data_IF_009750571215
#
_entry.id   IF_009750571215
#
_cell.length_a   1.000
_cell.length_b   1.000
_cell.length_c   1.000
_cell.angle_alpha   90.00
_cell.angle_beta   90.00
_cell.angle_gamma   90.00
#
_symmetry.space_group_name_H-M   'P 1'
#
loop_
_entity.id
_entity.type
_entity.pdbx_description
1 polymer ?
#
# COMPACT_ATOMS: atom_id res chain seq x y z
N UNK A 1 -63.61 19.68 29.00
CA UNK A 1 -62.37 20.28 28.64
C UNK A 1 -61.51 19.51 29.79
N UNK A 2 -61.85 19.42 30.87
CA UNK A 2 -60.96 18.82 32.21
C UNK A 2 -60.82 17.11 31.65
N UNK A 3 -61.56 16.34 30.88
CA UNK A 3 -61.10 15.19 30.96
C UNK A 3 -60.28 15.28 29.43
N UNK A 4 -60.57 15.82 28.05
CA UNK A 4 -59.62 15.91 27.50
C UNK A 4 -57.77 15.86 28.14
N UNK A 5 -57.94 17.00 28.65
CA UNK A 5 -56.36 16.98 28.76
C UNK A 5 -55.87 15.95 29.78
N UNK A 6 -56.40 15.45 30.53
CA UNK A 6 -56.39 13.92 31.30
C UNK A 6 -56.03 12.49 30.10
N UNK A 7 -56.85 12.56 28.89
CA UNK A 7 -56.36 11.91 27.94
C UNK A 7 -55.10 11.88 27.25
N UNK A 8 -55.04 13.00 27.41
CA UNK A 8 -53.96 13.62 26.58
C UNK A 8 -52.12 13.50 27.43
N UNK A 9 -52.23 13.54 28.65
CA UNK A 9 -51.02 13.30 29.78
C UNK A 9 -50.96 11.42 29.58
N UNK A 10 -52.14 10.93 29.56
CA UNK A 10 -51.91 9.31 29.46
C UNK A 10 -51.38 9.21 28.32
N UNK A 11 -51.70 9.88 27.40
CA UNK A 11 -51.14 9.77 25.61
C UNK A 11 -49.56 9.82 25.28
N UNK A 12 -49.40 11.00 26.46
CA UNK A 12 -47.92 12.00 26.33
C UNK A 12 -47.13 10.40 26.71
N UNK A 13 -47.55 10.00 27.90
CA UNK A 13 -46.76 8.88 29.19
C UNK A 13 -46.41 8.14 28.46
N UNK A 14 -47.81 7.25 27.37
CA UNK A 14 -47.43 6.31 26.60
C UNK A 14 -46.32 6.25 25.40
N UNK A 15 -46.19 7.37 25.15
CA UNK A 15 -45.71 7.92 23.85
C UNK A 15 -44.01 7.80 24.48
N UNK A 16 -44.37 8.47 25.66
CA UNK A 16 -42.81 8.61 26.31
C UNK A 16 -42.31 6.68 25.96
N UNK A 17 -43.33 6.18 26.96
CA UNK A 17 -42.81 4.76 27.55
C UNK A 17 -42.31 4.09 26.32
N UNK A 18 -42.82 4.22 25.07
CA UNK A 18 -42.84 3.10 24.08
C UNK A 18 -41.34 4.45 22.74
N UNK A 19 -41.15 5.40 23.08
CA UNK A 19 -39.61 6.01 22.65
C UNK A 19 -38.86 5.31 23.51
N UNK A 20 -39.00 5.38 24.90
CA UNK A 20 -37.68 5.23 25.42
C UNK A 20 -37.26 3.49 25.04
N UNK A 21 -38.49 2.83 25.04
CA UNK A 21 -37.95 1.35 25.49
C UNK A 21 -37.55 1.03 23.82
N UNK A 22 -37.50 1.73 22.59
CA UNK A 22 -37.48 1.95 21.32
C UNK A 22 -36.03 2.37 21.74
N UNK A 23 -35.70 3.56 22.34
CA UNK A 23 -34.29 3.78 22.36
C UNK A 23 -33.60 2.90 23.05
N UNK A 24 -34.05 1.94 24.18
CA UNK A 24 -33.11 1.10 24.87
C UNK A 24 -32.76 -0.28 24.24
N UNK A 25 -33.73 -0.54 23.16
CA UNK A 25 -33.42 -1.96 22.71
C UNK A 25 -32.92 -1.56 21.00
N UNK A 26 -32.47 -0.72 20.61
CA UNK A 26 -31.57 0.34 19.69
C UNK A 26 -30.13 0.25 20.73
N UNK A 27 -30.25 0.47 21.51
CA UNK A 27 -28.32 0.61 22.61
C UNK A 27 -27.99 -0.73 22.77
N UNK A 28 -28.89 -1.75 23.50
CA UNK A 28 -28.61 -3.08 23.60
C UNK A 28 -28.43 -3.77 22.19
N UNK A 29 -28.81 -3.48 21.23
CA UNK A 29 -28.53 -3.94 19.53
C UNK A 29 -27.10 -3.58 19.34
N UNK A 30 -26.56 -2.17 19.70
CA UNK A 30 -25.28 -1.65 18.99
C UNK A 30 -24.01 -2.56 20.71
N UNK A 31 -24.36 -2.81 21.77
CA UNK A 31 -23.32 -3.31 22.38
C UNK A 31 -23.21 -4.49 22.32
N UNK A 32 -24.46 -5.07 21.61
CA UNK A 32 -24.36 -6.80 21.10
C UNK A 32 -23.40 -7.06 19.82
N UNK A 33 -23.41 -5.64 18.67
CA UNK A 33 -22.76 -5.65 17.94
C UNK A 33 -20.99 -5.29 18.01
N UNK A 34 -21.10 -4.18 19.04
CA UNK A 34 -19.44 -4.35 19.65
C UNK A 34 -19.00 -5.01 19.92
N UNK A 35 -19.68 -5.99 20.71
CA UNK A 35 -19.10 -7.32 21.44
C UNK A 35 -18.43 -8.43 20.79
N UNK A 36 -19.29 -8.49 19.40
CA UNK A 36 -19.34 -9.59 18.39
C UNK A 36 -17.70 -8.67 17.80
N UNK A 37 -17.67 -7.97 17.70
CA UNK A 37 -16.61 -7.05 16.56
C UNK A 37 -15.19 -7.30 17.31
N UNK A 38 -15.48 -7.70 18.54
CA UNK A 38 -14.33 -7.47 19.70
C UNK A 38 -13.77 -8.94 19.63
N UNK A 39 -14.82 -10.32 19.68
CA UNK A 39 -14.28 -11.35 19.30
C UNK A 39 -13.63 -11.89 17.72
N UNK A 40 -14.38 -10.86 17.24
CA UNK A 40 -14.01 -11.28 15.54
C UNK A 40 -12.54 -11.11 15.50
N UNK A 41 -12.31 -9.90 15.92
CA UNK A 41 -11.12 -8.89 16.17
C UNK A 41 -9.59 -10.13 16.68
N UNK A 42 -10.06 -10.21 18.44
CA UNK A 42 -9.01 -11.58 18.70
C UNK A 42 -8.96 -12.46 17.93
N UNK A 43 -9.86 -13.05 17.28
CA UNK A 43 -10.10 -14.12 16.42
C UNK A 43 -8.50 -14.25 15.50
N UNK A 44 -8.76 -13.08 14.58
CA UNK A 44 -8.10 -12.52 13.76
C UNK A 44 -6.73 -12.12 14.38
N UNK A 45 -6.56 -11.52 15.52
CA UNK A 45 -5.24 -11.31 16.15
C UNK A 45 -4.55 -12.44 16.45
N UNK A 46 -5.19 -13.49 17.39
CA UNK A 46 -4.74 -15.08 17.30
C UNK A 46 -4.30 -15.57 16.19
N UNK A 47 -4.65 -15.95 14.71
CA UNK A 47 -4.57 -16.40 13.83
C UNK A 47 -3.14 -15.44 13.10
N UNK A 48 -2.91 -14.35 12.81
CA UNK A 48 -1.78 -13.51 12.68
C UNK A 48 -0.72 -14.06 13.44
N UNK A 49 -0.99 -13.73 14.82
CA UNK A 49 0.27 -14.23 15.93
C UNK A 49 0.72 -15.83 15.58
N UNK A 50 -0.38 -16.57 15.43
CA UNK A 50 0.24 -18.09 14.84
C UNK A 50 1.01 -18.15 13.72
N UNK A 51 0.40 -17.32 12.77
CA UNK A 51 1.26 -17.29 11.83
C UNK A 51 2.38 -16.72 11.69
N UNK A 52 2.87 -15.57 12.35
CA UNK A 52 4.18 -14.96 12.74
C UNK A 52 4.98 -16.24 13.40
N UNK A 53 4.87 -17.16 14.64
CA UNK A 53 5.53 -17.97 15.41
C UNK A 53 6.02 -18.85 13.86
N UNK A 54 4.97 -19.56 13.10
CA UNK A 54 5.18 -20.49 12.22
C UNK A 54 6.28 -19.76 11.53
N UNK A 55 6.47 -18.85 11.00
CA UNK A 55 7.16 -17.95 9.76
C UNK A 55 8.67 -17.68 10.91
N UNK A 56 8.36 -17.02 12.01
CA UNK A 56 9.56 -17.01 12.63
C UNK A 56 10.50 -18.37 13.30
N UNK A 57 9.66 -19.64 13.23
CA UNK A 57 10.03 -20.83 13.53
C UNK A 57 10.82 -21.65 12.00
N UNK A 58 10.37 -20.95 10.94
CA UNK A 58 10.60 -21.41 9.45
C UNK A 58 12.34 -20.99 9.33
N UNK A 59 12.09 -19.86 10.06
CA UNK A 59 13.35 -18.53 9.81
C UNK A 59 14.73 -19.27 10.65
N UNK A 60 13.89 -19.81 12.18
CA UNK A 60 15.25 -20.44 12.94
C UNK A 60 15.62 -21.96 12.67
N UNK A 61 14.67 -22.42 12.16
CA UNK A 61 15.01 -23.67 11.86
C UNK A 61 16.22 -23.74 10.32
N UNK A 62 16.10 -23.20 9.99
CA UNK A 62 17.39 -23.07 8.54
C UNK A 62 18.80 -22.40 8.99
N UNK A 63 19.52 -22.52 9.74
CA UNK A 63 20.53 -22.35 10.18
C UNK A 63 21.90 -22.99 9.54
N UNK A 64 21.88 -23.75 8.74
CA UNK A 64 22.73 -24.64 8.18
C UNK A 64 22.29 -25.35 6.82
N UNK A 65 22.28 -23.88 5.61
CA UNK A 65 22.46 -24.43 4.02
C UNK A 65 22.98 -23.11 3.72
N UNK A 66 23.61 -23.15 2.41
CA UNK A 66 24.06 -21.96 2.20
C UNK A 66 22.97 -22.01 0.72
N UNK A 67 22.36 -20.28 1.05
CA UNK A 67 21.04 -20.33 1.09
C UNK A 67 21.03 -19.64 -0.65
N UNK A 68 20.83 -20.98 -1.16
CA UNK A 68 20.16 -20.34 -3.10
C UNK A 68 18.51 -20.40 -2.77
N UNK A 69 18.40 -18.65 -3.23
CA UNK A 69 16.92 -18.57 -3.53
C UNK A 69 15.91 -18.87 -2.35
N UNK A 70 16.04 -17.85 -1.85
CA UNK A 70 14.59 -16.93 -1.75
C UNK A 70 14.39 -15.62 -1.81
N UNK A 71 15.04 -14.78 -2.51
CA UNK A 71 15.37 -13.07 -2.93
C UNK A 71 14.24 -12.89 -4.25
N UNK A 72 13.30 -13.54 -4.40
CA UNK A 72 12.08 -13.05 -5.49
C UNK A 72 10.98 -12.41 -4.61
N UNK A 73 11.04 -12.55 -3.33
CA UNK A 73 9.51 -12.04 -2.32
C UNK A 73 9.85 -10.64 -2.57
N UNK A 74 10.57 -9.32 -2.95
CA UNK A 74 10.90 -8.36 -2.74
C UNK A 74 11.42 -7.63 -4.14
N UNK A 75 10.96 -8.14 -5.66
CA UNK A 75 11.58 -7.58 -6.54
C UNK A 75 10.66 -6.90 -6.80
N UNK A 76 10.11 -5.79 -5.94
CA UNK A 76 9.20 -4.39 -6.60
C UNK A 76 9.69 -3.88 -5.00
N UNK A 77 10.82 -4.14 -4.33
CA UNK A 77 10.58 -3.32 -2.85
C UNK A 77 12.16 -3.41 -2.57
N UNK A 78 13.46 -2.45 -2.62
CA UNK A 78 14.58 -2.55 -1.88
C UNK A 78 14.42 -3.52 -1.14
N UNK A 79 15.43 -4.25 -0.86
CA UNK A 79 15.56 -5.12 0.68
C UNK A 79 16.69 -3.64 1.08
N UNK A 80 16.70 -4.00 2.65
CA UNK A 80 17.47 -3.07 3.44
C UNK A 80 18.96 -2.91 3.34
N UNK A 81 19.61 -4.05 2.51
CA UNK A 81 20.99 -3.88 2.69
C UNK A 81 21.20 -3.00 1.11
N UNK A 82 20.20 -3.44 0.09
CA UNK A 82 19.97 -2.57 -1.44
C UNK A 82 20.02 -0.79 -0.86
N UNK A 83 19.38 -0.82 0.11
CA UNK A 83 18.81 0.52 0.54
C UNK A 83 19.83 1.28 0.90
N UNK A 84 20.75 0.59 1.55
CA UNK A 84 22.24 1.03 2.50
C UNK A 84 22.80 0.89 1.44
N UNK A 85 23.52 0.44 0.60
CA UNK A 85 24.12 0.36 -0.59
C UNK A 85 24.44 1.80 -1.23
N UNK A 86 22.78 2.47 -1.58
CA UNK A 86 22.01 3.40 -2.31
C UNK A 86 22.45 4.73 -1.49
N UNK A 87 22.32 4.72 -0.06
CA UNK A 87 22.64 5.13 0.83
C UNK A 87 24.21 5.75 0.97
N UNK A 88 25.01 4.61 0.68
CA UNK A 88 26.28 4.65 1.04
C UNK A 88 27.04 5.94 -0.21
N UNK A 89 26.13 5.54 -1.72
CA UNK A 89 26.00 6.08 -2.85
C UNK A 89 25.93 7.44 -2.48
N UNK A 90 25.16 8.07 -1.63
CA UNK A 90 24.83 9.34 -1.21
C UNK A 90 23.68 9.89 -1.93
N UNK A 91 22.39 9.23 -1.79
CA UNK A 91 20.88 8.80 -2.15
C UNK A 91 20.61 8.80 -0.24
N UNK A 92 20.07 9.91 -0.03
CA UNK A 92 19.48 10.23 1.43
C UNK A 92 18.17 9.24 1.44
N UNK A 93 17.48 9.68 0.43
CA UNK A 93 15.75 8.65 -0.06
C UNK A 93 15.97 8.50 -1.60
N UNK A 94 16.83 6.73 -1.72
CA UNK A 94 17.48 6.07 -2.77
C UNK A 94 15.79 5.79 -3.40
N UNK A 95 14.63 5.72 -3.33
CA UNK A 95 13.30 5.75 -4.13
C UNK A 95 12.77 6.69 -4.69
N UNK A 96 13.07 8.08 -3.62
CA UNK A 96 12.54 9.00 -4.27
C UNK A 96 13.32 9.55 -5.32
N UNK A 97 14.84 9.94 -4.73
CA UNK A 97 15.80 10.68 -5.77
C UNK A 97 15.95 9.69 -7.01
N UNK A 98 15.46 8.41 -7.02
CA UNK A 98 15.89 7.39 -8.29
C UNK A 98 14.66 7.64 -9.20
N UNK A 99 13.53 7.76 -8.47
CA UNK A 99 12.27 8.19 -10.00
C UNK A 99 12.25 9.18 -9.83
N UNK A 100 12.73 10.41 -9.03
CA UNK A 100 12.44 11.68 -9.80
C UNK A 100 13.52 12.33 -10.77
N UNK A 101 14.29 11.77 -10.91
CA UNK A 101 16.07 11.98 -11.56
C UNK A 101 15.18 11.50 -12.73
N UNK A 102 14.73 10.03 -12.94
CA UNK A 102 13.93 9.34 -13.87
C UNK A 102 13.31 10.21 -14.77
N UNK A 103 12.11 10.43 -14.17
CA UNK A 103 11.12 11.45 -14.59
C UNK A 103 11.26 12.60 -15.13
N UNK A 104 12.36 13.08 -14.79
CA UNK A 104 13.19 14.09 -15.32
C UNK A 104 13.95 14.10 -16.43
N UNK A 105 14.54 12.55 -16.98
CA UNK A 105 15.09 12.69 -18.15
C UNK A 105 14.19 11.84 -18.81
N UNK A 106 12.45 11.52 -18.75
CA UNK A 106 11.95 11.34 -19.84
C UNK A 106 11.98 11.55 -21.10
N UNK A 107 12.14 12.90 -21.45
CA UNK A 107 11.95 13.21 -22.59
C UNK A 107 12.94 12.55 -23.74
N UNK A 108 14.25 12.71 -22.65
CA UNK A 108 15.09 11.95 -23.55
C UNK A 108 14.93 10.18 -23.82
N UNK A 109 14.24 9.44 -23.01
CA UNK A 109 14.13 7.76 -22.75
C UNK A 109 13.28 7.68 -23.16
N UNK A 110 12.10 8.03 -23.22
CA UNK A 110 10.81 7.99 -23.95
C UNK A 110 10.77 7.86 -25.40
N UNK A 111 9.78 7.09 -26.08
CA UNK A 111 9.99 6.87 -27.90
C UNK A 111 9.47 8.58 -27.87
N UNK A 112 9.14 9.04 -29.07
CA UNK A 112 8.14 10.13 -29.69
C UNK A 112 6.74 9.76 -29.65
N UNK A 113 5.97 10.27 -28.84
CA UNK A 113 4.34 9.90 -28.63
C UNK A 113 4.15 10.45 -30.12
N UNK A 114 2.36 9.56 -30.16
CA UNK A 114 1.86 9.62 -31.36
C UNK A 114 1.29 10.91 -31.64
N UNK A 115 0.59 11.15 -32.62
CA UNK A 115 0.46 12.87 -33.40
C UNK A 115 -0.64 13.38 -32.05
N UNK A 116 -1.45 12.81 -31.24
CA UNK A 116 -2.19 12.77 -30.29
C UNK A 116 -1.82 12.91 -29.09
N UNK A 117 -0.75 12.47 -28.78
CA UNK A 117 -0.13 12.38 -27.24
C UNK A 117 1.05 12.85 -26.89
N UNK A 118 1.29 13.46 -25.82
CA UNK A 118 2.94 13.48 -25.20
C UNK A 118 3.16 11.96 -24.49
N UNK A 119 3.79 11.34 -24.49
CA UNK A 119 4.49 9.89 -23.71
C UNK A 119 4.80 10.78 -22.41
N UNK A 120 4.44 10.00 -21.39
CA UNK A 120 4.75 10.49 -20.68
C UNK A 120 4.96 9.23 -19.36
N UNK A 121 6.05 9.10 -18.53
CA UNK A 121 6.30 8.06 -16.94
C UNK A 121 5.24 8.62 -16.49
N UNK A 122 4.45 7.36 -16.19
CA UNK A 122 3.53 6.89 -14.79
C UNK A 122 3.64 6.82 -13.92
N UNK A 123 4.46 5.60 -14.11
CA UNK A 123 5.11 5.01 -13.03
C UNK A 123 6.12 4.58 -13.15
N UNK A 124 6.93 4.19 -12.30
CA UNK A 124 8.29 3.70 -11.72
C UNK A 124 8.68 3.26 -10.48
N UNK A 125 9.00 1.64 -10.70
CA UNK A 125 9.15 0.81 -9.66
C UNK A 125 10.80 0.53 -9.69
N UNK A 126 11.62 0.60 -8.92
CA UNK A 126 12.94 0.44 -8.41
C UNK A 126 12.87 -1.02 -7.91
N UNK A 127 13.59 -2.08 -9.00
CA UNK A 127 13.82 -3.20 -8.93
C UNK A 127 14.82 -4.13 -7.79
N UNK A 128 15.88 -3.30 -7.95
CA UNK A 128 16.93 -3.60 -7.41
C UNK A 128 17.92 -2.31 -7.02
N UNK A 129 18.94 -2.41 -6.96
CA UNK A 129 20.24 -1.29 -6.51
C UNK A 129 21.34 -1.48 -7.81
N UNK A 130 20.25 -1.72 -8.90
CA UNK A 130 21.01 -1.86 -10.13
C UNK A 130 19.88 -1.68 -11.27
N UNK A 131 18.34 -1.86 -11.22
CA UNK A 131 17.42 -1.98 -12.64
C UNK A 131 16.08 -1.29 -11.81
N UNK A 132 15.71 -0.36 -12.70
CA UNK A 132 14.49 -0.15 -12.78
C UNK A 132 12.98 -0.43 -13.39
N UNK A 133 11.45 -0.54 -13.73
CA UNK A 133 10.97 -0.41 -14.12
C UNK A 133 9.89 0.91 -14.42
N UNK A 134 9.82 1.11 -15.76
CA UNK A 134 8.91 2.57 -15.84
C UNK A 134 7.40 1.71 -16.61
N UNK A 135 6.55 2.28 -16.32
CA UNK A 135 5.38 2.34 -17.03
C UNK A 135 5.30 3.70 -17.96
N UNK A 136 5.12 3.67 -19.37
CA UNK A 136 5.10 5.33 -19.64
C UNK A 136 3.60 4.91 -20.57
N UNK A 137 2.86 6.13 -21.14
CA UNK A 137 2.02 6.37 -21.71
C UNK A 137 1.29 7.62 -22.25
N UNK A 138 0.86 7.54 -23.80
CA UNK A 138 0.90 9.12 -24.02
C UNK A 138 -1.00 9.68 -24.14
N UNK A 139 -2.03 8.10 -22.98
CA UNK A 139 -3.34 8.11 -23.40
C UNK A 139 -4.16 7.10 -24.40
N UNK A 140 -3.10 7.02 -25.35
CA UNK A 140 -3.83 5.62 -26.28
C UNK A 140 -2.35 4.62 -26.32
N UNK A 141 -1.18 4.81 -26.61
CA UNK A 141 -0.36 3.70 -26.48
C UNK A 141 0.61 3.82 -25.09
N UNK A 142 1.36 3.29 -24.50
CA UNK A 142 1.82 2.46 -23.69
C UNK A 142 2.60 1.21 -23.84
N UNK A 143 3.37 1.09 -22.41
CA UNK A 143 4.63 0.25 -22.69
C UNK A 143 5.23 0.03 -21.46
N UNK A 144 6.15 -0.63 -21.02
CA UNK A 144 7.08 -0.81 -20.35
C UNK A 144 8.84 -0.32 -20.56
N UNK A 145 9.29 0.18 -19.66
CA UNK A 145 11.07 0.20 -20.06
C UNK A 145 12.14 -0.62 -18.52
N UNK A 146 12.21 -1.62 -19.20
CA UNK A 146 13.35 -2.02 -17.95
C UNK A 146 15.14 -0.93 -18.52
N UNK A 147 15.06 -0.60 -17.05
CA UNK A 147 15.90 0.40 -16.85
C UNK A 147 17.37 -0.08 -16.26
N UNK A 148 18.69 -0.23 -16.41
CA UNK A 148 20.03 -0.07 -15.95
C UNK A 148 20.18 1.14 -15.53
N UNK A 149 20.26 1.64 -13.96
CA UNK A 149 21.00 2.51 -13.44
C UNK A 149 22.25 2.36 -12.66
N UNK A 150 23.25 3.57 -12.78
CA UNK A 150 24.20 4.24 -11.92
C UNK A 150 24.22 5.08 -11.10
N UNK A 151 24.62 5.13 -9.88
CA UNK A 151 24.74 6.31 -9.23
C UNK A 151 26.26 6.67 -8.84
N UNK A 152 26.99 7.78 -9.82
CA UNK A 152 28.22 8.01 -9.68
C UNK A 152 28.57 8.13 -8.61
N UNK A 153 29.95 8.49 -8.02
CA UNK A 153 30.84 9.48 -6.93
C UNK A 153 30.24 10.57 -6.17
N UNK A 154 29.90 11.09 -7.24
CA UNK A 154 29.42 12.93 -7.48
C UNK A 154 28.21 12.81 -7.18
N UNK A 155 27.05 11.71 -7.11
CA UNK A 155 25.80 11.44 -7.02
C UNK A 155 25.24 11.69 -8.31
N UNK A 156 25.82 11.79 -9.25
CA UNK A 156 24.53 11.61 -10.60
C UNK A 156 24.30 10.66 -11.11
N UNK A 157 23.18 10.27 -11.45
CA UNK A 157 21.95 9.14 -11.78
C UNK A 157 22.74 9.11 -13.23
N UNK A 158 23.01 8.05 -14.15
CA UNK A 158 23.13 7.66 -15.61
C UNK A 158 22.28 6.40 -15.71
N UNK A 159 21.25 6.62 -16.65
CA UNK A 159 20.37 5.50 -16.89
C UNK A 159 20.72 4.98 -18.20
N UNK A 160 20.72 3.54 -18.37
CA UNK A 160 20.67 3.18 -19.24
C UNK A 160 19.00 2.07 -19.49
N UNK A 161 18.66 2.16 -20.68
CA UNK A 161 17.30 1.25 -21.70
C UNK A 161 18.01 0.08 -21.76
N UNK A 162 17.11 -0.85 -21.20
CA UNK A 162 17.86 -2.36 -21.50
C UNK A 162 16.93 -3.16 -22.32
N UNK A 163 15.67 -2.53 -22.13
CA UNK A 163 14.79 -3.18 -23.05
C UNK A 163 13.29 -2.55 -23.10
N UNK A 164 12.78 -2.36 -24.14
CA UNK A 164 11.65 -1.65 -24.65
C UNK A 164 10.03 -2.73 -24.80
N UNK A 165 9.12 -2.43 -24.32
CA UNK A 165 8.02 -3.71 -24.45
C UNK A 165 6.65 -2.68 -24.95
N UNK A 166 5.84 -2.94 -25.91
CA UNK A 166 4.55 -2.22 -26.02
C UNK A 166 3.65 -3.16 -26.86
#
# INVERSE_FOLDING_TARGET
>A
MKNLIFILLIAFGLFLALFFYRKYALAESELTLANQRILDRDRIIYNNEKRMEALKNETTGKANTPAIGTGTSGLATLSPEELNSLREKGLADPEANLRNDLISKQEILLPKGSLSGTMAIREVRIVNDHYALAYYEDGHNGGHLLLRFTVEPDKRITWKVLDRYQ
#
